data_IF_124374176731
#
_entry.id   IF_124374176731
#
_cell.length_a   1.000
_cell.length_b   1.000
_cell.length_c   1.000
_cell.angle_alpha   90.00
_cell.angle_beta   90.00
_cell.angle_gamma   90.00
#
_symmetry.space_group_name_H-M   'P 1'
#
loop_
_entity.id
_entity.type
_entity.pdbx_description
1 polymer ?
#
# COMPACT_ATOMS: atom_id res chain seq x y z
N UNK A 1 15.54 -20.82 29.79
CA UNK A 1 13.95 -21.09 29.24
C UNK A 1 13.28 -20.15 28.69
N UNK A 2 12.92 -19.46 27.53
CA UNK A 2 12.28 -18.70 27.21
C UNK A 2 10.90 -18.53 27.71
N UNK A 3 11.10 -17.06 28.41
CA UNK A 3 10.24 -16.49 29.23
C UNK A 3 8.85 -16.34 28.17
N UNK A 4 7.87 -16.99 28.35
CA UNK A 4 6.64 -17.31 28.18
C UNK A 4 5.77 -16.05 28.10
N UNK A 5 5.49 -15.42 27.00
CA UNK A 5 4.81 -14.08 26.77
C UNK A 5 3.81 -14.25 27.43
N UNK A 6 3.68 -13.82 28.78
CA UNK A 6 2.55 -14.13 29.88
C UNK A 6 1.96 -12.74 29.70
N UNK A 7 0.69 -12.44 29.26
CA UNK A 7 -0.21 -11.41 29.52
C UNK A 7 0.10 -11.07 27.88
N UNK A 8 -0.05 -11.61 26.69
CA UNK A 8 0.15 -11.35 25.40
C UNK A 8 -0.87 -11.97 24.51
N UNK A 9 -2.17 -11.81 24.29
CA UNK A 9 -2.75 -12.68 23.18
C UNK A 9 -2.13 -12.24 21.76
N UNK A 10 -2.83 -13.09 20.89
CA UNK A 10 -2.85 -13.31 19.22
C UNK A 10 -3.70 -12.94 18.44
N UNK A 11 -3.90 -11.93 18.19
CA UNK A 11 -5.34 -11.34 17.25
C UNK A 11 -4.84 -11.43 15.49
N UNK A 12 -5.59 -12.16 14.76
CA UNK A 12 -5.88 -12.23 13.73
C UNK A 12 -6.37 -10.35 13.00
N UNK A 13 -4.92 -10.19 11.94
CA UNK A 13 -5.64 -9.24 11.28
C UNK A 13 -6.40 -9.32 9.67
N UNK A 14 -7.07 -8.94 9.45
CA UNK A 14 -8.17 -9.76 8.42
C UNK A 14 -8.20 -8.03 7.68
N UNK A 15 -8.09 -8.59 6.28
CA UNK A 15 -7.93 -7.19 5.47
C UNK A 15 -9.41 -6.91 5.09
N UNK A 16 -9.45 -5.95 4.40
CA UNK A 16 -11.22 -5.04 4.15
C UNK A 16 -11.60 -5.80 3.66
N UNK A 17 -13.10 -6.03 3.12
CA UNK A 17 -14.24 -6.56 3.05
C UNK A 17 -14.18 -6.80 0.82
N UNK A 18 -13.14 -5.56 0.41
CA UNK A 18 -12.94 -5.34 -1.02
C UNK A 18 -11.94 -6.67 -1.23
N UNK A 19 -10.89 -6.86 -0.29
CA UNK A 19 -9.64 -7.98 -0.61
C UNK A 19 -10.48 -9.38 0.08
N UNK A 20 -11.80 -9.52 0.38
CA UNK A 20 -12.75 -10.92 0.88
C UNK A 20 -12.21 -11.66 1.86
N UNK A 21 -11.79 -10.66 3.00
CA UNK A 21 -11.77 -10.76 4.86
C UNK A 21 -9.99 -11.57 4.52
N UNK A 22 -9.12 -11.95 3.64
CA UNK A 22 -8.18 -12.91 3.77
C UNK A 22 -7.63 -12.57 5.14
N UNK A 23 -6.87 -13.29 5.84
CA UNK A 23 -5.45 -13.34 6.94
C UNK A 23 -4.43 -12.31 6.48
N UNK A 24 -4.69 -11.52 6.83
CA UNK A 24 -2.75 -10.65 6.63
C UNK A 24 -1.77 -11.22 7.47
N UNK A 25 -2.23 -11.39 8.95
CA UNK A 25 -1.58 -12.47 9.86
C UNK A 25 -1.87 -12.23 10.96
N UNK A 26 -1.14 -12.56 11.94
CA UNK A 26 -1.37 -12.55 13.76
C UNK A 26 -0.31 -11.23 14.15
N UNK A 27 -0.69 -10.61 15.21
CA UNK A 27 0.22 -9.75 16.09
C UNK A 27 -0.10 -10.28 17.47
N UNK A 28 0.59 -10.49 18.37
CA UNK A 28 0.64 -10.54 19.97
C UNK A 28 0.79 -9.11 20.46
N UNK A 29 -0.43 -9.57 21.47
CA UNK A 29 -0.68 -7.66 21.88
C UNK A 29 -1.01 -8.01 23.27
N UNK A 30 -0.81 -7.11 24.45
CA UNK A 30 -1.07 -7.38 25.61
C UNK A 30 -2.96 -6.78 25.77
N UNK A 31 -2.66 -5.28 25.66
CA UNK A 31 -4.46 -4.27 25.41
C UNK A 31 -4.78 -4.30 24.24
N UNK A 32 -6.05 -4.98 23.76
CA UNK A 32 -6.51 -4.38 22.40
C UNK A 32 -6.65 -3.05 21.91
N UNK A 33 -6.03 -2.09 22.82
CA UNK A 33 -6.27 -0.54 22.56
C UNK A 33 -4.55 -0.54 22.08
N UNK A 34 -3.33 -0.72 21.83
CA UNK A 34 -2.13 -1.39 22.06
C UNK A 34 -2.22 -1.32 19.85
N UNK A 35 -3.29 -2.22 19.53
CA UNK A 35 -3.47 -2.64 18.22
C UNK A 35 -4.20 -1.64 17.10
N UNK A 36 -4.48 -0.75 17.89
CA UNK A 36 -5.45 0.16 16.94
C UNK A 36 -4.49 1.39 16.54
N UNK A 37 -4.63 1.87 15.18
CA UNK A 37 -3.43 2.27 14.43
C UNK A 37 -2.51 1.92 13.97
N UNK A 38 -2.26 0.40 14.10
CA UNK A 38 -0.87 0.03 14.09
C UNK A 38 -0.71 -0.32 12.51
N UNK A 39 0.05 0.12 11.51
CA UNK A 39 0.10 -0.45 10.27
C UNK A 39 0.89 -1.75 9.83
N UNK A 40 0.33 -2.49 9.10
CA UNK A 40 0.88 -3.84 8.49
C UNK A 40 0.39 -3.39 6.94
N UNK A 41 2.23 -4.07 6.50
CA UNK A 41 2.16 -4.42 5.09
C UNK A 41 2.01 -5.66 4.55
N UNK A 42 0.97 -5.76 3.59
CA UNK A 42 1.38 -7.06 3.15
C UNK A 42 1.09 -7.11 1.48
N UNK A 43 1.77 -7.84 0.50
CA UNK A 43 1.77 -7.46 -1.01
C UNK A 43 0.58 -8.31 -1.63
N UNK A 44 0.31 -7.41 -2.74
CA UNK A 44 -1.20 -8.17 -3.51
C UNK A 44 -0.97 -9.77 -4.19
N UNK A 45 0.42 -9.93 -3.92
CA UNK A 45 0.12 -11.70 -4.10
C UNK A 45 -0.63 -12.81 -3.37
N UNK A 46 -0.17 -12.50 -2.03
CA UNK A 46 -0.79 -13.20 -1.30
C UNK A 46 -2.37 -12.77 -1.19
N UNK A 47 -2.97 -11.48 -1.88
CA UNK A 47 -4.19 -11.32 -1.42
C UNK A 47 -5.12 -11.12 -2.38
N UNK A 48 -4.79 -11.81 -3.54
CA UNK A 48 -5.36 -11.65 -5.01
C UNK A 48 -4.88 -12.79 -5.60
N UNK A 49 -3.53 -13.74 -5.01
CA UNK A 49 -3.00 -15.31 -5.69
C UNK A 49 -2.86 -14.66 -6.80
N UNK A 50 -2.35 -13.12 -7.68
CA UNK A 50 -2.15 -12.95 -9.17
C UNK A 50 -0.22 -12.89 -8.51
N UNK A 51 0.47 -13.54 -9.50
CA UNK A 51 2.04 -12.94 -9.40
C UNK A 51 2.46 -12.48 -10.14
N UNK A 52 1.78 -11.61 -11.07
CA UNK A 52 2.13 -10.78 -12.00
C UNK A 52 2.20 -9.46 -11.47
N UNK A 53 1.32 -9.32 -10.44
CA UNK A 53 1.81 -7.87 -9.62
C UNK A 53 2.31 -7.85 -8.28
N UNK A 54 3.39 -8.26 -8.67
CA UNK A 54 4.07 -8.56 -7.31
C UNK A 54 4.89 -7.20 -7.20
N UNK A 55 5.19 -6.22 -7.48
CA UNK A 55 5.45 -4.79 -7.47
C UNK A 55 4.76 -4.19 -6.33
N UNK A 56 3.55 -5.03 -6.26
CA UNK A 56 2.37 -3.63 -5.32
C UNK A 56 2.72 -4.18 -3.85
N UNK A 57 2.54 -3.61 -3.11
CA UNK A 57 3.15 -3.37 -1.60
C UNK A 57 1.50 -2.29 -1.04
N UNK A 58 0.69 -3.16 -0.22
CA UNK A 58 -0.28 -2.42 0.17
C UNK A 58 -0.35 -2.57 2.01
N UNK A 59 -0.52 -1.07 2.16
CA UNK A 59 -0.15 -0.66 3.63
C UNK A 59 -2.08 -0.62 4.14
N UNK A 60 -1.87 -1.39 5.51
CA UNK A 60 -3.51 -1.60 5.91
C UNK A 60 -3.05 -0.75 7.38
N UNK A 61 -4.32 -0.39 7.84
CA UNK A 61 -4.51 0.54 9.28
C UNK A 61 -5.19 -0.63 9.99
N UNK A 62 -5.25 -1.08 11.25
CA UNK A 62 -6.07 -1.27 12.26
C UNK A 62 -6.98 0.07 12.62
N UNK A 63 -8.09 -0.21 12.48
CA UNK A 63 -8.91 0.37 12.81
C UNK A 63 -9.88 -0.14 13.84
N UNK A 64 -10.61 -1.29 13.71
CA UNK A 64 -11.38 -1.71 15.10
C UNK A 64 -10.66 -3.02 15.29
N UNK A 65 -11.38 -3.78 16.57
CA UNK A 65 -11.19 -5.13 17.39
C UNK A 65 -12.34 -6.06 17.91
N UNK A 66 -12.31 -6.77 17.24
CA UNK A 66 -13.69 -7.19 17.68
C UNK A 66 -13.29 -8.76 18.33
N UNK A 67 -13.26 -9.22 19.20
CA UNK A 67 -12.51 -10.26 19.92
C UNK A 67 -11.43 -10.65 19.92
N UNK A 68 -11.17 -11.62 18.69
CA UNK A 68 -9.60 -11.83 18.41
C UNK A 68 -9.16 -11.59 17.04
N UNK A 69 -10.30 -11.32 16.08
CA UNK A 69 -10.52 -10.32 14.73
C UNK A 69 -10.38 -9.11 15.07
N UNK A 70 -8.94 -8.33 14.07
CA UNK A 70 -8.94 -7.33 14.07
C UNK A 70 -9.23 -6.71 12.64
N UNK A 71 -10.26 -5.76 12.41
CA UNK A 71 -10.55 -4.64 11.24
C UNK A 71 -9.25 -3.66 10.49
N UNK A 72 -9.17 -4.24 9.45
CA UNK A 72 -8.37 -3.12 9.02
C UNK A 72 -8.98 -2.77 8.06
N UNK A 73 -8.61 -1.29 7.64
CA UNK A 73 -8.71 -0.66 6.62
C UNK A 73 -7.73 -0.04 5.85
N UNK A 74 -8.14 0.21 3.96
CA UNK A 74 -6.87 1.16 3.48
C UNK A 74 -6.37 2.31 4.27
N UNK A 75 -5.26 1.76 4.19
CA UNK A 75 -3.98 3.18 4.53
C UNK A 75 -3.41 4.06 3.56
N UNK A 76 -2.78 2.84 2.29
CA UNK A 76 -1.97 3.63 1.84
C UNK A 76 -1.31 2.06 0.37
N UNK A 77 -0.50 2.72 -0.61
CA UNK A 77 -0.91 1.73 -1.86
C UNK A 77 0.75 2.24 -1.85
N UNK A 78 1.89 1.07 -2.04
CA UNK A 78 3.40 1.64 -2.78
C UNK A 78 3.83 0.49 -3.69
N UNK A 79 4.55 0.90 -4.69
CA UNK A 79 5.24 0.40 -5.82
C UNK A 79 6.72 -0.24 -4.93
N UNK A 80 6.69 -1.51 -4.91
CA UNK A 80 8.79 -1.96 -4.74
C UNK A 80 9.55 -0.90 -5.91
N UNK A 81 10.57 -0.68 -5.18
CA UNK A 81 11.79 0.06 -5.78
C UNK A 81 12.15 -0.56 -6.65
N UNK A 82 12.45 -1.76 -6.46
CA UNK A 82 12.70 -3.05 -7.62
C UNK A 82 12.49 -2.66 -8.88
N UNK A 83 11.07 -2.49 -8.96
CA UNK A 83 9.83 -2.54 -10.15
C UNK A 83 10.22 -1.61 -10.92
N UNK A 84 10.25 0.01 -9.80
CA UNK A 84 10.65 1.32 -10.25
C UNK A 84 11.86 1.49 -10.80
N UNK A 85 13.08 0.94 -10.54
CA UNK A 85 14.13 0.58 -10.76
C UNK A 85 14.58 0.43 -12.10
N UNK A 86 14.00 -0.97 -12.41
CA UNK A 86 13.83 -1.41 -13.63
C UNK A 86 13.25 -1.11 -14.59
N UNK A 87 12.24 -0.08 -14.39
CA UNK A 87 11.40 0.97 -15.51
C UNK A 87 12.55 1.90 -16.33
N UNK A 88 13.16 2.56 -14.88
CA UNK A 88 13.51 3.85 -15.34
C UNK A 88 14.73 3.27 -15.67
N UNK A 89 15.38 3.73 -17.05
CA UNK A 89 16.74 3.53 -17.67
C UNK A 89 17.29 4.44 -18.32
N UNK A 90 18.30 4.22 -18.64
CA UNK A 90 18.99 5.18 -19.72
C UNK A 90 18.91 5.53 -20.89
N UNK A 91 18.48 7.25 -21.01
CA UNK A 91 17.64 6.76 -22.02
C UNK A 91 16.15 7.16 -22.71
N UNK A 92 15.51 7.03 -21.17
CA UNK A 92 14.01 7.27 -21.07
C UNK A 92 14.35 8.77 -20.46
N UNK A 93 12.87 9.40 -20.48
CA UNK A 93 12.54 10.55 -20.00
C UNK A 93 11.45 9.83 -18.31
N UNK A 94 11.48 10.32 -17.15
CA UNK A 94 11.04 10.27 -16.33
C UNK A 94 10.43 11.37 -15.92
N UNK A 95 8.88 11.33 -15.58
CA UNK A 95 8.19 12.66 -15.26
C UNK A 95 7.14 12.12 -13.86
N UNK A 96 7.33 12.67 -12.91
CA UNK A 96 6.90 12.20 -11.68
C UNK A 96 5.92 13.69 -11.51
N UNK A 97 4.33 13.52 -11.14
CA UNK A 97 3.40 14.03 -10.37
C UNK A 97 2.96 13.63 -9.45
N UNK A 98 2.78 14.69 -8.50
CA UNK A 98 1.89 14.98 -7.14
C UNK A 98 0.68 15.51 -7.41
N UNK A 99 -0.37 14.89 -7.19
CA UNK A 99 -1.82 15.58 -6.92
C UNK A 99 -2.38 15.40 -5.60
N UNK A 100 -2.92 16.25 -5.51
CA UNK A 100 -3.86 15.97 -3.93
C UNK A 100 -5.49 15.86 -4.52
N UNK A 101 -5.79 14.73 -4.37
CA UNK A 101 -7.18 14.30 -5.08
C UNK A 101 -8.31 13.86 -3.39
N UNK A 102 -9.56 14.71 -3.26
CA UNK A 102 -10.77 14.51 -2.92
C UNK A 102 -11.51 13.63 -3.91
N UNK A 103 -11.82 12.28 -3.01
CA UNK A 103 -12.89 11.21 -3.22
C UNK A 103 -14.06 11.57 -2.78
N UNK A 104 -15.41 11.41 -3.46
CA UNK A 104 -16.44 11.52 -3.08
C UNK A 104 -16.90 10.87 -1.80
N UNK A 105 -16.50 9.80 -1.16
CA UNK A 105 -16.38 9.68 0.38
C UNK A 105 -15.23 10.48 1.26
N UNK A 106 -15.02 11.71 1.00
CA UNK A 106 -14.57 12.63 1.47
C UNK A 106 -13.63 12.50 2.23
N UNK A 107 -12.33 11.22 1.58
CA UNK A 107 -11.34 10.95 2.06
C UNK A 107 -10.00 11.57 1.03
N UNK A 108 -9.38 12.72 1.57
CA UNK A 108 -8.33 12.85 1.19
C UNK A 108 -7.18 11.92 0.63
N UNK A 109 -6.66 12.12 -0.21
CA UNK A 109 -5.59 11.02 -1.01
C UNK A 109 -4.24 11.91 -1.85
N UNK A 110 -3.20 11.69 -1.14
CA UNK A 110 -2.08 12.09 -2.29
C UNK A 110 -1.62 10.66 -3.42
N UNK A 111 -1.60 11.47 -4.48
CA UNK A 111 -1.38 10.65 -5.20
C UNK A 111 -0.36 10.91 -6.03
N UNK A 112 0.68 9.64 -6.14
CA UNK A 112 1.88 10.08 -6.66
C UNK A 112 1.99 9.36 -8.08
N UNK A 113 2.06 9.92 -9.21
CA UNK A 113 2.07 9.22 -10.69
C UNK A 113 3.77 9.40 -11.24
N UNK A 114 3.74 8.28 -11.78
CA UNK A 114 5.11 7.76 -11.92
C UNK A 114 5.05 7.61 -13.84
N UNK A 115 5.54 8.32 -15.05
CA UNK A 115 5.13 8.44 -16.24
C UNK A 115 6.44 8.23 -16.69
N UNK A 116 6.70 7.17 -17.56
CA UNK A 116 8.09 6.58 -18.05
C UNK A 116 7.74 6.90 -20.51
N UNK A 117 8.52 7.98 -20.40
CA UNK A 117 8.67 7.40 -21.98
C UNK A 117 9.53 6.69 -22.40
N UNK A 118 9.12 5.83 -23.62
CA UNK A 118 10.32 4.53 -24.22
C UNK A 118 11.56 5.25 -24.74
N UNK A 119 11.62 6.47 -25.23
CA UNK A 119 12.92 7.34 -25.70
C UNK A 119 12.81 8.32 -24.59
N UNK A 120 14.03 9.26 -24.85
CA UNK A 120 13.93 10.96 -24.78
C UNK A 120 13.42 11.60 -25.29
N UNK A 121 11.99 12.31 -24.92
CA UNK A 121 11.67 13.16 -25.27
C UNK A 121 12.12 14.85 -25.79
N UNK A 122 11.18 15.61 -26.37
CA UNK A 122 11.39 16.96 -26.59
C UNK A 122 11.33 17.82 -25.09
N UNK A 123 11.03 18.97 -24.88
CA UNK A 123 10.91 19.45 -23.65
C UNK A 123 9.42 19.88 -24.02
N UNK A 124 8.61 20.04 -24.77
CA UNK A 124 7.48 20.47 -25.15
C UNK A 124 6.53 19.05 -25.35
N UNK A 125 7.28 18.16 -25.49
CA UNK A 125 6.37 16.90 -25.48
C UNK A 125 6.23 16.78 -23.69
N UNK A 126 6.99 17.04 -23.27
CA UNK A 126 7.29 16.73 -21.91
C UNK A 126 6.19 17.68 -20.52
N UNK A 127 6.13 18.85 -21.24
CA UNK A 127 4.97 19.79 -20.85
C UNK A 127 3.89 19.53 -21.09
N UNK A 128 3.25 19.12 -22.36
CA UNK A 128 2.13 18.12 -22.65
C UNK A 128 1.73 16.87 -21.56
N UNK A 129 2.70 16.65 -22.00
CA UNK A 129 2.28 15.69 -20.80
C UNK A 129 2.21 15.33 -19.13
N UNK A 130 3.16 16.62 -18.88
CA UNK A 130 3.04 17.03 -17.38
C UNK A 130 1.67 17.39 -17.36
N UNK A 131 0.91 18.48 -18.07
CA UNK A 131 -0.42 18.95 -18.30
C UNK A 131 -1.56 17.60 -18.72
N UNK A 132 -1.50 16.78 -19.12
CA UNK A 132 -2.24 15.98 -19.34
C UNK A 132 -2.35 14.75 -17.97
N UNK A 133 -1.20 14.78 -17.08
CA UNK A 133 -1.38 13.63 -16.03
C UNK A 133 -1.72 14.64 -15.09
N UNK A 134 -2.20 15.92 -14.88
CA UNK A 134 -2.77 17.49 -13.89
C UNK A 134 -4.24 16.77 -13.84
#
# INVERSE_FOLDING_TARGET
>A
MAKKLKGKEWYKLLAPDIFGKKLLGETPVGDPEYLKNRVVSASLITLMNDPSKYYFKFNFKVTDVKEKSALTEFWGFECLRDYISRMVRHGVLRIDNVADISTNDGTKLRVKTLTLTSKKAKKEVELALRKFIK
#
